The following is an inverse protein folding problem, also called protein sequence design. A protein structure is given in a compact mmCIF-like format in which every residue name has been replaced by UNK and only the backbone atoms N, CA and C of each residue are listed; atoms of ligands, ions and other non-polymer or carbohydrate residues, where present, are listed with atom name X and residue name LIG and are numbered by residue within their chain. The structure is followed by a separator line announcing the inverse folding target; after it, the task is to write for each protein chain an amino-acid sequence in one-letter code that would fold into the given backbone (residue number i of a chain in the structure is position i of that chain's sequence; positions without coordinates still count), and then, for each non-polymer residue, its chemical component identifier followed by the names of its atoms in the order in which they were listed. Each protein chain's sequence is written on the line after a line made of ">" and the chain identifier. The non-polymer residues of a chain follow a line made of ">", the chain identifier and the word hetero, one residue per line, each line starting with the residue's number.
data_IF_181691037515
#
_entry.id   IF_181691037515
#
_cell.length_a   1.000
_cell.length_b   1.000
_cell.length_c   1.000
_cell.angle_alpha   90.00
_cell.angle_beta   90.00
_cell.angle_gamma   90.00
#
_symmetry.space_group_name_H-M   'P 1'
#
loop_
_entity.id
_entity.type
_entity.pdbx_description
1 polymer ?
#
# COMPACT_ATOMS: atom_id res chain seq x y z
N UNK A 1 -28.33 4.65 3.78
CA UNK A 1 -27.41 5.04 4.83
C UNK A 1 -25.95 5.04 4.43
N UNK A 2 -24.63 5.43 4.31
CA UNK A 2 -23.93 5.91 3.74
C UNK A 2 -23.03 5.10 4.49
N UNK A 3 -22.58 3.63 3.65
CA UNK A 3 -21.94 2.43 4.30
C UNK A 3 -20.40 3.16 4.81
N UNK A 4 -19.80 3.82 4.23
CA UNK A 4 -18.63 4.69 4.72
C UNK A 4 -19.00 5.22 6.17
N UNK A 5 -20.04 5.22 6.56
CA UNK A 5 -19.76 5.47 8.04
C UNK A 5 -20.84 4.39 8.72
N UNK A 6 -20.23 3.40 8.62
CA UNK A 6 -20.54 2.18 9.28
C UNK A 6 -19.56 1.98 10.09
N UNK A 7 -19.24 2.19 11.38
CA UNK A 7 -18.18 1.71 12.54
C UNK A 7 -18.34 0.24 12.59
N UNK A 8 -17.59 -0.48 12.31
CA UNK A 8 -17.48 -2.39 12.75
C UNK A 8 -16.20 -2.24 13.94
N UNK A 9 -17.54 -2.82 14.97
CA UNK A 9 -16.83 -3.70 15.98
C UNK A 9 -15.67 -4.57 15.92
N UNK A 10 -14.35 -4.38 16.13
CA UNK A 10 -13.31 -5.32 15.75
C UNK A 10 -13.32 -6.46 17.05
N UNK A 11 -14.04 -6.24 17.82
CA UNK A 11 -13.79 -7.10 19.09
C UNK A 11 -14.11 -8.70 18.66
N UNK A 12 -13.15 -9.36 19.06
CA UNK A 12 -13.51 -10.85 19.34
C UNK A 12 -13.10 -11.50 17.51
N UNK A 13 -12.62 -10.61 16.74
CA UNK A 13 -12.32 -11.03 15.74
C UNK A 13 -10.75 -12.13 15.49
N UNK A 14 -9.85 -11.81 16.45
CA UNK A 14 -8.20 -11.59 16.34
C UNK A 14 -7.83 -10.50 15.79
N UNK A 15 -8.39 -9.46 15.30
CA UNK A 15 -7.75 -8.50 14.12
C UNK A 15 -6.47 -7.49 15.12
N UNK A 16 -5.97 -7.88 14.64
CA UNK A 16 -3.94 -6.62 14.56
C UNK A 16 -5.01 -5.38 15.27
N UNK A 17 -5.76 -4.66 14.18
CA UNK A 17 -5.90 -3.34 14.66
C UNK A 17 -6.52 -3.29 16.03
N UNK A 18 -7.73 -4.27 16.38
CA UNK A 18 -8.50 -4.12 17.55
C UNK A 18 -7.23 -4.82 18.24
N UNK A 19 -6.40 -5.56 18.28
CA UNK A 19 -5.45 -6.16 19.67
C UNK A 19 -4.87 -5.08 19.72
N UNK A 20 -4.26 -3.92 19.00
CA UNK A 20 -3.55 -2.90 19.47
C UNK A 20 -4.30 -1.94 19.97
N UNK A 21 -5.48 -1.74 19.22
CA UNK A 21 -6.88 -0.77 19.95
C UNK A 21 -6.80 -0.88 21.52
N UNK A 22 -7.37 -2.68 22.02
CA UNK A 22 -7.27 -2.66 22.66
C UNK A 22 -6.30 -2.44 24.15
N UNK A 23 -4.68 -2.21 23.93
CA UNK A 23 -3.95 -2.33 24.73
C UNK A 23 -3.59 -0.28 24.55
N UNK A 24 -4.58 0.36 24.37
CA UNK A 24 -4.36 1.59 23.83
C UNK A 24 -5.38 2.28 25.36
N UNK A 25 -5.38 3.47 25.49
CA UNK A 25 -5.95 4.26 26.48
C UNK A 25 -7.64 4.36 25.96
N UNK A 26 -8.16 4.21 26.94
CA UNK A 26 -9.86 4.55 26.84
C UNK A 26 -9.96 6.18 26.11
N UNK A 27 -11.09 5.39 25.46
CA UNK A 27 -11.19 6.94 24.62
C UNK A 27 -10.06 7.21 23.22
N UNK A 28 -9.26 6.22 22.89
CA UNK A 28 -8.13 6.32 22.09
C UNK A 28 -8.77 6.48 20.24
N UNK A 29 -8.66 7.28 19.99
CA UNK A 29 -8.77 7.24 18.16
C UNK A 29 -7.74 6.42 17.82
N UNK A 30 -7.82 5.43 16.75
CA UNK A 30 -6.94 4.79 15.90
C UNK A 30 -7.31 4.38 14.77
N UNK A 31 -6.09 5.40 14.41
CA UNK A 31 -6.04 5.28 12.36
C UNK A 31 -4.50 4.63 12.23
N UNK A 32 -4.38 3.69 12.62
CA UNK A 32 -3.36 2.37 12.49
C UNK A 32 -3.63 1.41 11.65
N UNK A 33 -2.50 1.17 11.14
CA UNK A 33 -2.78 0.26 10.19
C UNK A 33 -3.20 0.66 8.54
N UNK A 34 -3.17 -0.11 7.76
CA UNK A 34 -3.95 0.10 6.45
C UNK A 34 -4.65 -0.82 6.21
N UNK A 35 -6.07 -0.79 7.08
CA UNK A 35 -7.26 -1.85 7.23
C UNK A 35 -8.25 -0.79 6.96
N UNK A 36 -9.79 -0.63 6.57
CA UNK A 36 -10.81 0.10 6.27
C UNK A 36 -11.28 -0.05 7.48
N UNK A 37 -12.07 0.79 8.19
CA UNK A 37 -13.00 0.34 9.23
C UNK A 37 -14.40 0.66 9.06
N UNK A 38 -14.72 0.37 7.93
CA UNK A 38 -16.04 -0.05 7.33
C UNK A 38 -16.33 -1.45 6.45
N UNK A 39 -17.23 -1.46 6.33
CA UNK A 39 -17.43 -3.23 5.40
C UNK A 39 -16.77 -3.11 4.31
N UNK A 40 -16.36 -3.92 3.86
CA UNK A 40 -16.23 -4.70 2.10
C UNK A 40 -17.13 -4.48 1.18
N UNK A 41 -16.96 -4.39 0.07
CA UNK A 41 -18.02 -4.11 -0.74
C UNK A 41 -19.13 -4.69 -0.89
N UNK A 42 -20.73 -4.69 -1.08
CA UNK A 42 -22.15 -5.99 -1.04
C UNK A 42 -21.42 -6.63 -1.68
N UNK A 43 -21.03 -6.48 -2.96
CA UNK A 43 -21.03 -7.54 -4.00
C UNK A 43 -19.78 -9.22 -3.19
N UNK A 44 -19.10 -8.21 -2.61
CA UNK A 44 -17.97 -9.53 -2.43
C UNK A 44 -18.81 -9.84 -1.03
N UNK A 45 -19.20 -9.30 -0.11
CA UNK A 45 -19.92 -9.94 1.07
C UNK A 45 -20.55 -10.55 0.86
N UNK A 46 -21.55 -10.43 -0.21
CA UNK A 46 -22.64 -11.71 -0.89
C UNK A 46 -22.28 -12.94 -1.52
N UNK A 47 -20.98 -12.56 -2.24
CA UNK A 47 -20.71 -13.94 -3.02
C UNK A 47 -19.96 -14.91 -2.00
N UNK A 48 -19.54 -14.43 -0.52
CA UNK A 48 -18.74 -14.78 0.28
C UNK A 48 -19.66 -15.52 1.04
N UNK A 49 -21.01 -14.99 1.53
CA UNK A 49 -22.02 -15.57 1.71
C UNK A 49 -22.48 -17.31 1.10
N UNK A 50 -22.72 -16.82 -0.15
CA UNK A 50 -22.98 -17.71 -0.70
C UNK A 50 -22.05 -18.97 -1.10
N UNK A 51 -20.97 -18.61 -0.88
CA UNK A 51 -19.91 -19.51 -1.20
C UNK A 51 -19.44 -20.70 0.20
N UNK A 52 -19.52 -19.78 1.65
CA UNK A 52 -19.21 -20.66 2.44
C UNK A 52 -20.24 -21.12 2.98
N UNK A 53 -21.77 -20.86 2.80
CA UNK A 53 -22.74 -21.71 2.25
C UNK A 53 -22.90 -22.88 1.67
N UNK A 54 -22.04 -23.16 0.57
CA UNK A 54 -21.63 -24.53 -0.18
C UNK A 54 -21.11 -25.86 0.55
N UNK A 55 -20.30 -25.07 1.65
CA UNK A 55 -19.44 -26.00 2.59
C UNK A 55 -18.61 -26.77 1.96
N UNK A 56 -18.22 -26.17 0.84
CA UNK A 56 -16.76 -27.27 -0.31
C UNK A 56 -15.73 -25.93 -0.13
N UNK A 57 -14.70 -26.10 0.10
CA UNK A 57 -13.33 -25.90 0.59
C UNK A 57 -12.20 -25.90 -0.01
N UNK A 58 -11.99 -26.72 -1.57
CA UNK A 58 -11.15 -27.88 -1.61
C UNK A 58 -10.05 -27.17 -2.58
N UNK A 59 -9.11 -27.73 -2.95
CA UNK A 59 -7.64 -26.89 -3.47
C UNK A 59 -8.29 -26.11 -4.73
N UNK A 60 -8.02 -24.45 -4.98
CA UNK A 60 -8.68 -23.90 -6.06
C UNK A 60 -7.30 -23.02 -6.69
N UNK A 61 -7.30 -23.67 -7.95
CA UNK A 61 -6.63 -22.89 -9.21
C UNK A 61 -7.16 -21.45 -9.46
N UNK A 62 -5.95 -20.72 -9.79
CA UNK A 62 -6.31 -19.45 -10.78
C UNK A 62 -7.05 -20.19 -12.70
N UNK A 63 -8.17 -20.35 -12.68
CA UNK A 63 -8.73 -20.87 -13.77
C UNK A 63 -8.40 -19.75 -14.88
N UNK A 64 -9.45 -20.13 -16.14
CA UNK A 64 -9.08 -18.86 -17.13
C UNK A 64 -10.79 -17.68 -16.55
N UNK A 65 -11.42 -18.02 -15.92
CA UNK A 65 -12.64 -17.44 -15.15
C UNK A 65 -11.58 -16.15 -14.75
N UNK A 66 -11.35 -16.88 -13.59
CA UNK A 66 -10.16 -16.24 -12.54
C UNK A 66 -9.30 -15.15 -13.47
N UNK A 67 -8.66 -15.18 -14.39
CA UNK A 67 -7.59 -14.75 -15.22
C UNK A 67 -8.16 -13.34 -16.43
N UNK A 68 -9.14 -13.92 -16.94
CA UNK A 68 -10.17 -13.12 -17.46
C UNK A 68 -10.75 -11.99 -16.18
N UNK A 69 -10.97 -12.33 -15.38
CA UNK A 69 -11.70 -11.27 -14.58
C UNK A 69 -10.38 -10.37 -13.89
N UNK A 70 -9.09 -10.34 -13.61
CA UNK A 70 -8.05 -10.06 -13.79
C UNK A 70 -7.92 -9.19 -14.97
N UNK A 71 -7.92 -9.47 -16.27
CA UNK A 71 -7.55 -9.24 -17.27
C UNK A 71 -8.88 -7.76 -17.61
N UNK A 72 -9.75 -8.29 -17.43
CA UNK A 72 -11.28 -7.03 -17.42
C UNK A 72 -10.80 -5.60 -16.31
N UNK A 73 -10.73 -6.01 -14.70
CA UNK A 73 -10.24 -5.41 -13.74
C UNK A 73 -9.28 -4.47 -14.62
N UNK A 74 -7.83 -4.67 -14.98
CA UNK A 74 -6.99 -3.77 -15.88
C UNK A 74 -6.77 -3.49 -17.15
N UNK A 75 -7.94 -3.62 -17.54
CA UNK A 75 -8.57 -3.20 -18.78
C UNK A 75 -9.59 -1.65 -18.12
N UNK A 76 -10.39 -2.11 -17.43
CA UNK A 76 -11.43 -0.96 -16.42
C UNK A 76 -11.04 -0.40 -15.68
N UNK A 77 -10.11 -0.77 -14.88
CA UNK A 77 -9.77 0.14 -13.73
C UNK A 77 -8.41 0.78 -13.73
N UNK A 78 -7.39 0.26 -14.87
CA UNK A 78 -6.12 0.77 -15.15
C UNK A 78 -5.75 1.36 -16.34
N UNK A 79 -7.08 1.24 -17.13
CA UNK A 79 -6.49 1.63 -18.64
C UNK A 79 -5.52 0.07 -19.65
N UNK A 80 -5.17 -0.51 -18.92
CA UNK A 80 -4.34 -1.71 -19.13
C UNK A 80 -4.49 -2.70 -19.65
N UNK A 81 -3.72 -3.41 -20.86
CA UNK A 81 -4.47 -5.06 -21.86
C UNK A 81 -3.57 -5.76 -21.38
N UNK A 82 -3.77 -6.85 -20.51
CA UNK A 82 -3.20 -7.92 -20.39
C UNK A 82 -3.24 -9.16 -20.64
N UNK A 83 -2.46 -10.13 -21.10
CA UNK A 83 -2.54 -11.29 -21.56
C UNK A 83 -3.12 -12.38 -20.59
N UNK A 84 -4.02 -12.83 -20.27
CA UNK A 84 -4.25 -13.77 -19.09
C UNK A 84 -2.76 -15.11 -19.11
N UNK A 85 -1.83 -15.34 -19.59
CA UNK A 85 -0.93 -16.13 -19.56
C UNK A 85 0.21 -15.55 -18.58
N UNK A 86 0.13 -13.98 -18.68
CA UNK A 86 1.22 -13.04 -17.75
C UNK A 86 0.93 -12.87 -16.31
N UNK A 87 -0.42 -13.45 -15.92
CA UNK A 87 -1.08 -13.36 -14.61
C UNK A 87 -0.15 -14.71 -13.52
N UNK A 88 0.38 -14.09 -13.03
CA UNK A 88 0.92 -15.44 -11.78
C UNK A 88 0.53 -15.19 -10.62
N UNK A 89 -0.12 -16.01 -10.07
CA UNK A 89 -0.63 -16.23 -8.52
C UNK A 89 -0.08 -16.08 -7.67
N UNK A 90 0.11 -15.38 -6.17
CA UNK A 90 1.46 -15.28 -5.49
C UNK A 90 0.19 -15.42 -3.90
N UNK A 91 1.25 -15.31 -2.66
CA UNK A 91 0.39 -15.60 -1.47
C UNK A 91 0.99 -14.24 -0.65
N UNK A 92 0.06 -12.70 -1.52
CA UNK A 92 0.40 -11.62 -0.94
C UNK A 92 1.28 -11.25 -1.57
N UNK A 93 1.56 -10.07 -2.16
CA UNK A 93 2.91 -9.14 -2.52
C UNK A 93 4.03 -9.63 -1.70
N UNK A 94 4.36 -9.67 -0.53
CA UNK A 94 5.78 -9.63 0.28
C UNK A 94 5.87 -10.88 -0.21
N UNK A 95 4.72 -12.35 -0.11
CA UNK A 95 5.32 -13.39 -0.64
C UNK A 95 6.20 -13.23 -1.85
N UNK A 96 5.36 -12.80 -2.91
CA UNK A 96 6.07 -12.03 -4.04
C UNK A 96 6.72 -12.06 -4.48
N UNK A 97 7.19 -10.68 -3.49
CA UNK A 97 8.32 -9.77 -3.38
C UNK A 97 9.88 -10.55 -2.76
N UNK A 98 9.74 -12.12 -1.65
CA UNK A 98 10.49 -12.59 -1.14
C UNK A 98 11.14 -13.53 -2.33
N UNK A 99 9.56 -14.41 -2.77
CA UNK A 99 10.08 -15.42 -4.15
C UNK A 99 11.22 -14.84 -5.08
N UNK A 100 10.75 -13.21 -5.39
CA UNK A 100 11.61 -12.46 -6.53
C UNK A 100 13.16 -12.31 -6.48
N UNK A 101 13.42 -12.05 -5.11
CA UNK A 101 14.58 -11.57 -4.38
C UNK A 101 15.26 -12.77 -4.91
N UNK A 102 14.94 -14.08 -4.29
CA UNK A 102 15.63 -15.09 -4.11
C UNK A 102 15.98 -15.81 -6.01
N UNK A 103 14.61 -15.72 -6.97
CA UNK A 103 14.88 -16.00 -8.08
C UNK A 103 16.01 -14.43 -9.34
N UNK A 104 15.98 -13.83 -8.80
CA UNK A 104 16.50 -12.75 -9.51
C UNK A 104 17.87 -12.05 -8.65
N UNK A 105 18.44 -12.41 -7.69
CA UNK A 105 19.28 -11.70 -6.99
C UNK A 105 19.90 -12.98 -5.74
N UNK A 106 21.82 -12.25 -5.58
CA UNK A 106 22.08 -13.40 -4.94
C UNK A 106 22.40 -12.67 -3.63
N UNK A 107 22.89 -13.95 -2.29
CA UNK A 107 23.07 -13.23 -1.16
C UNK A 107 24.04 -12.01 -1.19
N UNK A 108 23.69 -10.95 -0.43
CA UNK A 108 25.34 -9.78 -0.53
C UNK A 108 25.08 -9.14 -1.28
N UNK A 109 23.59 -9.05 -2.48
CA UNK A 109 23.73 -8.06 -3.27
C UNK A 109 22.93 -6.75 -2.71
N UNK A 110 23.20 -5.80 -3.54
CA UNK A 110 22.14 -4.84 -2.74
C UNK A 110 20.54 -4.23 -4.12
N UNK A 111 19.87 -4.41 -3.01
CA UNK A 111 18.68 -4.34 -3.81
C UNK A 111 18.32 -2.41 -3.17
N UNK A 112 17.79 -1.84 -4.70
CA UNK A 112 17.27 -0.51 -4.35
C UNK A 112 15.79 -0.15 -3.49
N UNK A 113 15.35 0.73 -2.76
CA UNK A 113 14.58 1.28 -1.96
C UNK A 113 14.13 2.43 -1.98
N UNK A 114 12.68 3.73 -2.59
CA UNK A 114 12.66 4.35 -1.78
C UNK A 114 12.54 4.68 -0.53
N UNK A 115 13.05 5.74 0.18
CA UNK A 115 12.85 5.96 1.69
C UNK A 115 12.29 7.15 2.14
N UNK A 116 11.47 7.43 2.52
CA UNK A 116 10.73 6.46 3.45
C UNK A 116 10.08 5.19 2.74
N UNK A 117 10.05 4.01 3.42
CA UNK A 117 9.26 2.88 3.05
C UNK A 117 8.60 2.17 3.47
N UNK A 118 7.76 1.76 3.28
CA UNK A 118 6.71 0.38 3.69
C UNK A 118 8.11 -0.32 4.19
N UNK A 119 8.05 -0.52 5.50
CA UNK A 119 9.42 -1.13 6.59
C UNK A 119 9.26 -3.06 6.22
N UNK A 120 8.16 -3.51 5.70
CA UNK A 120 8.67 -4.92 5.24
C UNK A 120 9.36 -4.97 4.18
N UNK A 121 9.59 -4.38 3.85
CA UNK A 121 10.44 -4.29 1.90
C UNK A 121 12.10 -4.61 2.57
N UNK A 122 11.83 -3.49 3.59
CA UNK A 122 13.85 -3.36 3.99
C UNK A 122 14.00 -4.90 5.02
N UNK A 123 12.81 -5.54 5.72
CA UNK A 123 12.79 -6.84 6.10
C UNK A 123 12.76 -7.74 5.27
N UNK A 124 12.34 -7.35 4.49
CA UNK A 124 12.22 -8.72 2.93
C UNK A 124 13.59 -9.08 2.44
N UNK A 125 14.06 -7.44 2.16
CA UNK A 125 15.33 -7.58 1.24
C UNK A 125 16.40 -8.35 2.46
N UNK A 126 16.36 -7.95 3.66
CA UNK A 126 17.67 -7.80 4.96
C UNK A 126 17.26 -10.00 5.09
N UNK A 127 15.85 -10.24 5.50
CA UNK A 127 15.61 -11.38 5.54
C UNK A 127 15.95 -13.16 4.51
N UNK A 128 16.20 -11.66 3.73
CA UNK A 128 16.67 -12.99 2.58
C UNK A 128 18.45 -12.97 2.07
N UNK A 129 19.25 -12.26 3.07
CA UNK A 129 20.53 -12.21 3.17
C UNK A 129 21.11 -10.96 1.83
N UNK A 130 19.73 -10.07 1.55
CA UNK A 130 20.60 -8.64 0.82
C UNK A 130 20.74 -7.65 1.22
N UNK A 131 21.45 -6.72 0.75
CA UNK A 131 21.83 -5.16 1.21
C UNK A 131 20.29 -4.21 1.11
N UNK A 132 19.86 -3.74 1.84
CA UNK A 132 19.05 -2.82 2.02
C UNK A 132 19.93 -1.44 0.96
N UNK A 133 19.64 -0.88 -0.40
CA UNK A 133 19.91 0.16 -0.76
C UNK A 133 19.17 1.47 -0.63
N UNK A 134 18.99 2.40 0.39
CA UNK A 134 18.07 3.44 0.17
C UNK A 134 18.46 4.24 -0.89
N UNK A 135 17.41 4.51 -1.32
CA UNK A 135 16.99 6.17 -2.30
C UNK A 135 16.50 7.15 -1.84
N UNK A 136 17.18 7.72 -1.00
CA UNK A 136 16.38 8.80 0.06
C UNK A 136 15.76 9.94 -0.72
N UNK A 137 14.16 9.88 -0.72
CA UNK A 137 13.53 10.95 -1.65
C UNK A 137 13.28 12.28 -1.15
N UNK A 138 13.68 13.13 -2.09
CA UNK A 138 13.68 14.55 -1.95
C UNK A 138 12.55 14.78 -1.72
N UNK A 139 12.33 15.84 -0.07
CA UNK A 139 11.06 16.47 0.68
C UNK A 139 10.85 17.99 0.06
N UNK A 140 9.87 18.68 -0.32
CA UNK A 140 9.95 19.94 0.14
C UNK A 140 8.84 20.51 0.22
N UNK A 141 8.27 20.82 1.48
CA UNK A 141 6.75 21.36 1.85
C UNK A 141 5.56 20.17 1.30
N UNK A 142 6.18 19.22 2.04
CA UNK A 142 5.41 17.96 1.91
C UNK A 142 5.22 17.16 0.77
N UNK A 143 5.88 17.78 -0.46
CA UNK A 143 5.68 17.27 -1.85
C UNK A 143 6.94 16.21 -1.83
N UNK A 144 7.19 15.29 -2.18
CA UNK A 144 8.16 14.05 -2.20
C UNK A 144 8.31 13.61 -3.59
N UNK A 145 10.02 13.68 -4.39
CA UNK A 145 10.76 13.49 -5.46
C UNK A 145 11.24 12.77 -5.61
N UNK A 146 11.46 11.96 -6.46
CA UNK A 146 12.92 10.90 -6.46
C UNK A 146 13.79 11.70 -6.73
N UNK A 147 15.13 11.37 -6.19
CA UNK A 147 17.04 12.40 -6.03
C UNK A 147 17.24 11.23 -7.36
N UNK A 148 16.97 11.39 -8.65
CA UNK A 148 17.62 10.82 -9.86
C UNK A 148 18.91 11.19 -9.66
N UNK A 149 19.99 11.84 -9.44
CA UNK A 149 21.44 11.60 -9.54
C UNK A 149 21.77 10.39 -8.26
N UNK A 150 21.25 10.15 -7.31
CA UNK A 150 21.15 9.44 -6.57
C UNK A 150 21.12 7.59 -6.86
N UNK A 151 19.95 8.31 -7.50
CA UNK A 151 19.11 6.58 -8.24
C UNK A 151 19.99 6.17 -9.02
N UNK A 152 20.01 6.90 -10.19
CA UNK A 152 21.11 6.42 -11.26
C UNK A 152 22.58 5.85 -10.77
N UNK A 153 23.28 6.75 -10.14
CA UNK A 153 24.26 6.38 -9.29
C UNK A 153 24.23 4.66 -8.51
N UNK A 154 23.00 4.54 -8.19
CA UNK A 154 22.96 3.49 -7.34
C UNK A 154 22.58 2.46 -8.44
N UNK A 155 22.04 2.56 -9.52
CA UNK A 155 21.11 1.85 -10.64
C UNK A 155 22.48 1.38 -11.27
N UNK A 156 23.77 2.27 -11.40
CA UNK A 156 24.84 1.89 -11.89
C UNK A 156 26.02 1.13 -11.42
N UNK A 157 26.01 0.66 -10.12
CA UNK A 157 26.81 -0.05 -9.40
C UNK A 157 26.21 -1.47 -9.33
N UNK A 158 26.98 -2.33 -9.99
CA UNK A 158 27.46 -3.50 -10.33
C UNK A 158 26.44 -4.74 -9.45
N UNK A 159 26.67 -4.43 -7.97
CA UNK A 159 26.46 -4.91 -7.10
C UNK A 159 25.23 -4.59 -7.15
N UNK A 160 24.27 -3.62 -7.45
CA UNK A 160 22.55 -3.48 -6.74
C UNK A 160 22.33 -4.32 -7.94
N UNK A 161 21.61 -5.60 -8.06
CA UNK A 161 20.66 -5.97 -9.20
C UNK A 161 18.95 -5.60 -9.20
N UNK A 162 18.50 -5.48 -8.64
CA UNK A 162 16.96 -5.21 -7.89
C UNK A 162 16.62 -4.13 -7.27
N UNK A 163 15.64 -3.99 -7.76
CA UNK A 163 14.67 -2.39 -7.11
C UNK A 163 13.26 -2.37 -6.84
N UNK A 164 12.52 -2.26 -5.52
CA UNK A 164 11.19 -2.26 -4.83
C UNK A 164 11.15 -1.20 -5.06
N UNK A 165 9.76 -0.90 -6.09
CA UNK A 165 9.10 0.33 -6.57
C UNK A 165 8.34 0.08 -5.53
N UNK A 166 7.18 1.37 -4.65
CA UNK A 166 6.02 1.28 -4.22
C UNK A 166 4.96 2.14 -5.08
N UNK A 167 4.13 1.64 -6.06
CA UNK A 167 2.88 2.91 -6.65
C UNK A 167 1.51 2.33 -6.41
N UNK A 168 0.65 3.31 -6.26
CA UNK A 168 1.24 4.51 -5.10
C UNK A 168 2.10 4.58 -4.10
N UNK A 169 2.98 5.61 -3.44
CA UNK A 169 4.28 5.17 -2.76
C UNK A 169 3.53 5.64 -0.83
N UNK A 170 3.80 4.05 -0.35
CA UNK A 170 3.54 4.09 1.36
C UNK A 170 4.70 4.68 2.12
N UNK A 171 4.99 5.90 2.78
CA UNK A 171 3.79 6.59 3.49
C UNK A 171 3.52 7.77 2.69
N UNK A 172 3.88 8.32 2.21
CA UNK A 172 3.80 9.68 1.40
C UNK A 172 2.72 9.70 0.43
N UNK A 173 2.14 8.95 0.15
CA UNK A 173 0.68 8.84 -1.06
C UNK A 173 1.45 9.52 -2.24
N UNK A 174 2.22 9.41 -2.71
CA UNK A 174 2.74 9.78 -4.29
C UNK A 174 2.27 8.83 -4.91
N UNK A 175 1.41 9.35 -5.95
CA UNK A 175 1.19 8.69 -7.16
C UNK A 175 2.80 8.98 -8.44
N UNK A 176 3.78 8.05 -8.75
CA UNK A 176 4.49 8.27 -9.87
C UNK A 176 3.89 8.40 -11.09
N UNK A 177 4.02 9.64 -11.67
CA UNK A 177 4.00 10.12 -13.11
C UNK A 177 4.58 9.25 -14.17
N UNK A 178 3.63 8.77 -15.21
CA UNK A 178 4.33 8.12 -16.66
C UNK A 178 5.60 8.32 -16.75
N UNK A 179 6.18 9.97 -16.90
CA UNK A 179 7.52 10.29 -17.31
C UNK A 179 8.50 9.80 -16.06
N UNK A 180 8.06 9.81 -15.35
CA UNK A 180 9.14 9.29 -14.06
C UNK A 180 9.47 7.35 -14.13
N UNK A 181 8.17 7.17 -14.60
CA UNK A 181 8.19 5.19 -14.28
C UNK A 181 8.76 4.92 -16.17
N UNK A 182 8.77 5.93 -17.07
CA UNK A 182 9.91 5.42 -17.85
C UNK A 182 11.11 6.11 -18.00
N UNK A 183 11.25 6.63 -17.34
CA UNK A 183 12.81 7.13 -16.94
C UNK A 183 13.12 6.03 -16.01
N UNK A 184 12.47 5.54 -14.86
CA UNK A 184 12.84 4.34 -14.13
C UNK A 184 13.03 3.43 -15.19
N UNK A 185 12.23 2.72 -16.18
CA UNK A 185 12.28 1.62 -17.07
C UNK A 185 13.66 2.07 -17.98
N UNK A 186 13.81 2.95 -18.28
CA UNK A 186 15.08 3.45 -19.19
C UNK A 186 16.32 3.20 -18.32
N UNK A 187 16.57 3.68 -17.20
CA UNK A 187 17.67 3.16 -16.37
C UNK A 187 17.69 1.69 -15.94
N UNK A 188 16.71 0.89 -15.65
CA UNK A 188 16.61 -0.56 -15.09
C UNK A 188 17.03 -1.10 -16.74
N UNK A 189 16.50 -1.07 -17.82
CA UNK A 189 16.78 -1.71 -18.75
C UNK A 189 18.43 -1.28 -18.91
N UNK A 190 18.84 0.40 -19.21
CA UNK A 190 20.52 0.49 -19.41
C UNK A 190 21.70 -0.64 -18.53
N UNK A 191 20.72 -0.32 -17.18
CA UNK A 191 21.97 -1.13 -16.11
C UNK A 191 21.65 -2.64 -15.35
N UNK A 192 20.42 -3.17 -16.20
CA UNK A 192 19.98 -4.51 -15.69
C UNK A 192 18.98 -4.64 -14.45
N UNK A 193 18.63 -3.81 -14.30
CA UNK A 193 18.26 -3.79 -12.84
C UNK A 193 16.28 -3.79 -12.94
N UNK A 194 16.31 -4.99 -12.43
CA UNK A 194 15.12 -5.92 -12.28
C UNK A 194 14.26 -4.58 -11.42
N UNK A 195 12.73 -4.35 -11.70
CA UNK A 195 12.14 -3.90 -10.93
C UNK A 195 10.50 -4.76 -9.92
N UNK A 196 10.49 -4.65 -9.49
CA UNK A 196 9.42 -5.42 -8.78
C UNK A 196 8.58 -3.91 -8.12
N UNK A 197 7.53 -3.83 -8.70
CA UNK A 197 6.39 -2.84 -8.55
C UNK A 197 5.57 -3.01 -8.02
N UNK A 198 5.17 -2.84 -6.62
CA UNK A 198 4.03 -3.37 -5.53
C UNK A 198 3.04 -1.87 -5.52
N UNK A 199 2.37 -2.20 -6.52
CA UNK A 199 1.11 -1.40 -7.13
C UNK A 199 -0.37 -1.32 -5.82
N UNK A 200 -0.12 -2.23 -5.22
CA UNK A 200 -1.30 -2.61 -4.32
C UNK A 200 -2.22 -2.03 -4.12
N UNK A 201 -1.98 -0.83 -3.49
CA UNK A 201 -3.13 0.71 -3.57
C UNK A 201 -3.24 1.64 -4.76
N UNK A 202 -2.92 0.63 -6.16
CA UNK A 202 -3.03 1.39 -7.21
C UNK A 202 -4.49 1.69 -7.61
N UNK A 203 -5.83 0.95 -7.43
CA UNK A 203 -7.14 1.26 -7.46
C UNK A 203 -7.19 2.59 -6.41
N UNK A 204 -6.80 2.83 -5.74
CA UNK A 204 -7.02 3.94 -4.33
C UNK A 204 -6.71 5.51 -4.83
N UNK A 205 -6.09 5.64 -6.38
CA UNK A 205 -5.70 7.22 -6.65
C UNK A 205 -6.65 7.46 -6.66
N UNK A 206 -6.65 9.50 -5.93
CA UNK A 206 -7.66 10.33 -5.63
C UNK A 206 -8.01 10.28 -7.05
N UNK A 207 -9.10 11.57 -7.26
CA UNK A 207 -9.23 11.97 -8.31
C UNK A 207 -8.54 13.09 -9.26
N UNK A 208 -8.22 12.70 -10.23
CA UNK A 208 -6.88 13.96 -10.90
C UNK A 208 -6.09 13.33 -11.06
N UNK A 209 -5.39 11.96 -10.32
CA UNK A 209 -4.50 10.96 -10.24
C UNK A 209 -4.45 9.49 -11.24
N UNK A 210 -3.40 9.40 -11.89
CA UNK A 210 -4.15 7.42 -12.42
C UNK A 210 -2.61 7.02 -12.52
N UNK A 211 -2.56 5.83 -11.61
CA UNK A 211 -2.07 4.90 -11.64
C UNK A 211 -1.82 4.00 -12.55
N UNK A 212 -0.91 4.34 -13.84
CA UNK A 212 -0.38 3.42 -15.06
C UNK A 212 0.22 1.84 -14.50
N UNK A 213 0.21 0.97 -14.65
CA UNK A 213 0.84 -0.20 -14.44
C UNK A 213 2.50 0.05 -14.97
N UNK A 214 3.66 -0.02 -13.99
CA UNK A 214 4.84 -0.46 -14.39
C UNK A 214 5.70 -1.03 -15.36
N UNK A 215 4.86 -2.41 -15.99
CA UNK A 215 5.16 -3.20 -16.65
C UNK A 215 4.55 -2.67 -18.29
N UNK A 216 4.05 -1.57 -18.30
CA UNK A 216 3.53 -0.81 -19.10
C UNK A 216 5.11 0.17 -19.83
N UNK A 217 5.40 0.28 -18.87
CA UNK A 217 6.89 1.45 -19.21
C UNK A 217 8.45 -0.12 -19.47
N UNK A 218 8.31 -0.96 -18.48
CA UNK A 218 9.50 -1.55 -18.32
C UNK A 218 9.04 -3.05 -18.50
N UNK A 219 8.48 -3.49 -19.56
CA UNK A 219 7.74 -5.04 -20.07
C UNK A 219 9.27 -6.23 -19.50
N UNK A 220 10.41 -5.43 -20.03
CA UNK A 220 11.22 -6.84 -20.15
C UNK A 220 12.04 -6.58 -18.63
N UNK A 221 11.67 -5.80 -17.80
CA UNK A 221 12.91 -5.88 -15.99
C UNK A 221 11.38 -6.01 -15.15
N UNK A 222 10.29 -5.90 -15.67
CA UNK A 222 9.17 -5.31 -14.75
C UNK A 222 8.33 -6.70 -14.19
N UNK A 223 8.10 -6.28 -12.74
CA UNK A 223 7.28 -7.30 -12.23
C UNK A 223 6.08 -6.11 -11.54
N UNK A 224 5.09 -6.18 -12.05
CA UNK A 224 4.01 -5.86 -11.20
C UNK A 224 3.10 -6.62 -10.50
N UNK A 225 2.94 -5.72 -9.00
CA UNK A 225 2.66 -7.09 -8.02
C UNK A 225 0.93 -5.75 -8.10
N UNK A 226 -0.03 -6.71 -7.80
CA UNK A 226 -1.42 -6.59 -7.45
C UNK A 226 -2.27 -7.03 -7.02
N UNK A 227 -3.20 -6.47 -6.12
CA UNK A 227 -4.11 -7.45 -5.30
C UNK A 227 -5.75 -6.61 -4.96
N UNK A 228 -6.51 -7.27 -4.71
CA UNK A 228 -7.54 -6.60 -4.11
C UNK A 228 -7.76 -6.16 -3.00
N UNK A 229 -6.89 -6.65 -2.50
CA UNK A 229 -6.80 -6.52 -0.59
C UNK A 229 -6.83 -5.15 -0.62
N UNK A 230 -5.92 -4.12 -0.56
CA UNK A 230 -6.19 -2.53 -0.39
C UNK A 230 -7.95 -2.37 -0.82
N UNK A 231 -7.58 -1.89 -2.31
CA UNK A 231 -9.15 -1.82 -2.73
C UNK A 231 -10.49 -2.11 -2.18
N UNK A 232 -10.51 -2.72 -1.51
CA UNK A 232 -11.87 -3.90 -0.99
C UNK A 232 -11.62 -4.23 0.65
N UNK A 233 -11.05 -3.93 1.07
CA UNK A 233 -10.23 -3.83 2.79
C UNK A 233 -10.63 -5.64 2.87
N UNK A 234 -9.68 -6.26 2.10
CA UNK A 234 -9.53 -7.67 1.67
C UNK A 234 -7.79 -8.28 2.50
N UNK A 235 -7.53 -7.35 3.19
CA UNK A 235 -5.95 -7.79 3.50
C UNK A 235 -5.68 -8.84 4.39
N UNK A 236 -6.54 -9.77 4.81
CA UNK A 236 -5.96 -10.75 5.87
C UNK A 236 -6.39 -12.14 5.38
N UNK A 237 -7.07 -11.86 3.80
CA UNK A 237 -6.80 -13.00 2.69
C UNK A 237 -5.42 -12.66 1.99
N UNK A 238 -4.40 -13.60 2.26
CA UNK A 238 -2.94 -12.91 1.85
C UNK A 238 -2.76 -14.01 0.04
N UNK A 239 -3.41 -12.76 -0.65
CA UNK A 239 -3.63 -13.23 -2.01
C UNK A 239 -3.03 -12.62 -2.71
N UNK A 240 -2.20 -12.35 -4.14
CA UNK A 240 -2.28 -11.19 -4.87
C UNK A 240 -1.85 -12.13 -6.64
N UNK A 241 -1.74 -10.98 -7.64
CA UNK A 241 -1.27 -11.26 -8.86
C UNK A 241 -0.09 -10.81 -9.08
N UNK A 242 0.80 -11.20 -9.63
CA UNK A 242 2.07 -10.81 -10.42
C UNK A 242 2.24 -10.72 -12.11
N UNK A 243 1.94 -9.34 -12.80
CA UNK A 243 2.26 -8.85 -14.00
C UNK A 243 3.15 -9.47 -14.50
N UNK A 244 3.76 -10.54 -15.08
CA UNK A 244 5.23 -10.82 -15.72
C UNK A 244 5.09 -11.06 -17.34
N UNK A 245 5.38 -10.33 -18.23
CA UNK A 245 4.89 -10.15 -19.24
C UNK A 245 6.02 -10.59 -20.21
N UNK A 246 7.63 -10.36 -19.83
CA UNK A 246 9.11 -11.25 -20.10
C UNK A 246 8.96 -12.81 -19.38
N UNK A 247 8.90 -13.49 -20.92
CA UNK A 247 8.90 -15.05 -20.61
C UNK A 247 9.96 -15.52 -19.68
N UNK A 248 11.19 -15.17 -19.86
CA UNK A 248 12.74 -15.42 -19.17
C UNK A 248 12.08 -15.13 -17.68
N UNK A 249 12.31 -13.97 -17.34
CA UNK A 249 11.38 -13.09 -16.20
C UNK A 249 10.35 -14.62 -15.58
N UNK A 250 9.22 -14.98 -16.00
CA UNK A 250 8.34 -15.74 -15.60
C UNK A 250 8.75 -16.81 -15.52
N UNK A 251 9.41 -17.53 -16.43
CA UNK A 251 10.37 -18.81 -16.01
C UNK A 251 10.90 -19.06 -14.81
N UNK A 252 11.52 -17.70 -14.44
CA UNK A 252 12.70 -18.32 -13.52
C UNK A 252 11.70 -17.51 -12.00
N UNK A 253 11.00 -16.70 -11.70
CA UNK A 253 10.13 -16.88 -11.57
C UNK A 253 9.65 -18.16 -10.55
N UNK A 254 8.41 -18.40 -11.66
CA UNK A 254 8.00 -19.41 -11.56
C UNK A 254 8.59 -20.92 -11.09
N UNK A 255 9.55 -21.06 -11.31
CA UNK A 255 10.96 -21.82 -10.50
C UNK A 255 11.35 -21.39 -9.37
N UNK A 256 11.48 -20.68 -8.93
CA UNK A 256 11.63 -20.62 -7.43
C UNK A 256 10.19 -20.60 -6.48
N UNK A 257 9.30 -19.85 -7.27
CA UNK A 257 7.76 -20.42 -6.83
C UNK A 257 7.34 -21.85 -6.33
N UNK A 258 8.39 -22.17 -7.31
CA UNK A 258 7.98 -24.23 -6.93
C UNK A 258 8.87 -24.24 -5.20
N UNK A 259 9.97 -24.17 -5.88
CA UNK A 259 10.81 -24.52 -4.58
C UNK A 259 10.57 -23.49 -3.41
N UNK A 260 9.87 -22.77 -3.16
CA UNK A 260 9.15 -22.37 -2.55
C UNK A 260 8.08 -22.79 -2.40
N UNK A 261 7.25 -23.91 -2.17
CA UNK A 261 6.43 -24.43 -2.02
C UNK A 261 4.27 -23.97 -2.20
N UNK A 262 4.59 -23.04 -3.41
CA UNK A 262 3.92 -22.23 -3.76
C UNK A 262 2.28 -23.84 -3.97
N UNK A 263 1.65 -23.77 -3.28
CA UNK A 263 0.36 -24.27 -3.32
C UNK A 263 -0.62 -24.46 -4.58
N UNK A 264 -1.88 -23.93 -3.97
CA UNK A 264 -3.37 -23.73 -4.49
C UNK A 264 -3.71 -22.39 -4.01
N UNK A 265 -4.53 -21.75 -5.02
CA UNK A 265 -5.17 -20.50 -4.09
C UNK A 265 -6.68 -20.26 -2.89
N UNK A 266 -5.71 -19.31 -2.20
CA UNK A 266 -7.66 -19.59 -1.23
C UNK A 266 -8.82 -19.15 -2.01
N UNK A 267 -9.88 -20.30 -1.82
CA UNK A 267 -10.99 -20.55 -2.59
C UNK A 267 -11.68 -18.94 -2.29
N UNK A 268 -11.91 -18.04 -0.86
CA UNK A 268 -11.90 -17.29 -0.64
C UNK A 268 -11.74 -15.84 -1.60
N UNK A 269 -10.25 -16.02 -1.36
CA UNK A 269 -9.82 -15.22 -1.93
C UNK A 269 -10.42 -15.02 -3.70
N UNK A 270 -9.82 -16.20 -4.16
CA UNK A 270 -11.00 -16.47 -5.50
C UNK A 270 -12.19 -16.20 -5.87
N UNK A 271 -12.87 -16.26 -4.99
CA UNK A 271 -14.28 -15.59 -4.87
C UNK A 271 -14.82 -14.42 -4.92
N UNK A 272 -14.33 -13.59 -4.09
CA UNK A 272 -14.14 -12.22 -3.32
C UNK A 272 -13.67 -11.92 -5.03
N UNK A 273 -12.16 -12.23 -5.33
CA UNK A 273 -12.01 -11.20 -6.61
C UNK A 273 -12.81 -11.11 -7.58
N UNK A 274 -13.65 -12.71 -8.24
CA UNK A 274 -14.40 -12.25 -9.78
C UNK A 274 -15.71 -11.75 -8.80
N UNK A 275 -16.14 -11.63 -7.62
CA UNK A 275 -17.01 -10.78 -7.18
C UNK A 275 -16.73 -9.17 -7.60
N UNK A 276 -15.76 -8.77 -7.30
CA UNK A 276 -15.33 -7.40 -6.56
C UNK A 276 -14.86 -6.82 -8.17
N UNK A 277 -14.02 -7.62 -8.94
CA UNK A 277 -13.61 -7.31 -9.54
C UNK A 277 -14.86 -7.11 -11.01
N UNK A 278 -15.68 -6.05 -10.72
CA UNK A 278 -17.02 -6.04 -12.02
C UNK A 278 -16.94 -4.66 -11.85
N UNK A 279 -17.70 -3.72 -12.86
CA UNK A 279 -18.70 -2.56 -13.20
C UNK A 279 -18.92 -2.15 -11.58
N UNK A 280 -19.58 -3.40 -10.70
CA UNK A 280 -20.15 -2.20 -9.17
C UNK A 280 -19.42 -2.42 -8.07
N UNK A 281 -18.23 -3.64 -8.53
CA UNK A 281 -17.04 -3.09 -7.44
C UNK A 281 -16.30 -2.06 -7.52
N UNK A 282 -16.03 -1.49 -8.94
CA UNK A 282 -15.16 -0.71 -9.40
C UNK A 282 -15.87 1.12 -8.77
N UNK A 283 -17.49 0.67 -9.11
CA UNK A 283 -18.31 1.68 -8.56
C UNK A 283 -18.33 1.82 -6.78
N UNK A 284 -18.25 1.11 -6.36
CA UNK A 284 -17.94 0.45 -5.10
C UNK A 284 -16.34 1.64 -4.51
N UNK A 285 -15.25 1.01 -5.08
CA UNK A 285 -13.71 1.60 -4.70
C UNK A 285 -13.67 3.14 -5.24
N UNK A 286 -14.35 3.82 -6.57
CA UNK A 286 -14.72 5.02 -6.47
C UNK A 286 -14.95 6.19 -5.07
N UNK A 287 -16.67 5.34 -4.73
CA UNK A 287 -17.43 5.87 -4.08
C UNK A 287 -16.15 5.96 -2.11
N UNK A 288 -15.92 4.69 -1.86
CA UNK A 288 -14.72 4.55 -0.90
C UNK A 288 -13.62 5.71 -1.31
N UNK A 289 -12.99 6.20 -2.65
CA UNK A 289 -11.58 7.33 -3.18
C UNK A 289 -12.16 8.45 -2.74
N UNK A 290 -13.96 8.93 -3.07
CA UNK A 290 -14.01 10.13 -2.62
C UNK A 290 -14.59 10.23 -1.36
N UNK A 291 -14.58 9.64 -0.67
CA UNK A 291 -14.82 9.52 0.76
C UNK A 291 -13.66 9.88 1.64
N UNK A 292 -12.76 8.90 1.29
CA UNK A 292 -11.52 9.60 1.75
C UNK A 292 -10.84 10.69 1.12
N UNK A 293 -10.94 11.02 0.28
CA UNK A 293 -10.46 12.39 -0.28
C UNK A 293 -11.29 13.17 0.52
N UNK A 294 -12.58 13.30 0.43
CA UNK A 294 -13.24 14.13 1.69
C UNK A 294 -12.93 14.06 3.18
N UNK A 295 -12.47 13.37 3.81
CA UNK A 295 -11.69 12.84 4.95
C UNK A 295 -10.41 13.80 4.92
N UNK A 296 -9.68 13.38 3.83
CA UNK A 296 -8.15 13.96 3.57
C UNK A 296 -8.59 15.69 3.72
N UNK A 297 -9.39 16.49 2.77
CA UNK A 297 -9.41 17.90 2.84
C UNK A 297 -10.27 18.59 4.16
N UNK A 298 -11.29 17.75 4.93
CA UNK A 298 -11.42 18.34 5.92
C UNK A 298 -10.10 17.92 7.11
N UNK A 299 -9.61 17.75 6.88
CA UNK A 299 -8.22 17.05 7.94
C UNK A 299 -7.41 18.47 7.34
N UNK A 300 -7.01 18.95 5.94
CA UNK A 300 -5.97 19.64 6.17
C UNK A 300 -6.45 20.99 5.92
N UNK A 301 -8.05 21.39 5.78
CA UNK A 301 -8.35 21.91 6.13
C UNK A 301 -8.52 23.11 7.86
N UNK A 302 -8.74 21.60 8.51
CA UNK A 302 -8.47 22.10 10.00
C UNK A 302 -6.86 22.40 10.62
N UNK A 303 -6.18 21.66 10.06
CA UNK A 303 -4.36 22.24 10.00
C UNK A 303 -4.07 23.62 9.86
N UNK A 304 -5.03 23.92 8.47
CA UNK A 304 -4.80 25.46 7.57
C UNK A 304 -5.24 26.55 9.22
N UNK A 305 -6.56 25.55 9.03
CA UNK A 305 -7.32 27.28 10.09
C UNK A 305 -7.15 27.22 11.56
N UNK A 306 -6.35 25.92 11.75
CA UNK A 306 -6.43 25.68 13.68
C UNK A 306 -5.41 24.94 14.32
N UNK A 307 -4.53 24.73 13.33
CA UNK A 307 -3.49 24.14 13.88
C UNK A 307 -2.16 24.17 13.05
N UNK A 308 -1.85 25.43 12.28
CA UNK A 308 -0.92 26.02 11.41
C UNK A 308 0.69 25.38 11.16
N UNK A 309 1.19 24.30 12.15
CA UNK A 309 2.29 23.96 12.72
C UNK A 309 2.02 22.60 12.19
N UNK A 310 1.04 21.81 11.48
CA UNK A 310 1.09 20.69 11.46
C UNK A 310 0.64 20.87 9.75
N UNK A 311 0.89 19.95 8.84
CA UNK A 311 0.76 19.03 7.55
C UNK A 311 0.65 18.00 7.37
N UNK A 312 -0.08 17.87 6.27
CA UNK A 312 -0.18 16.75 5.26
C UNK A 312 0.49 16.81 3.81
N UNK A 313 1.53 15.83 3.65
CA UNK A 313 1.71 15.20 2.22
C UNK A 313 0.26 15.40 0.79
N UNK A 314 0.57 15.85 0.17
CA UNK A 314 -0.27 15.81 -0.85
C UNK A 314 -1.29 13.93 -0.88
N UNK A 315 -2.44 13.65 -1.42
CA UNK A 315 -2.39 13.00 -1.19
C UNK A 315 -3.04 12.27 -2.83
N UNK A 316 -1.86 11.99 -3.06
CA UNK A 316 -2.54 11.30 -4.77
C UNK A 316 -3.27 10.36 -4.96
N UNK A 317 -2.57 9.48 -4.12
CA UNK A 317 -2.69 8.08 -3.78
C UNK A 317 -2.94 7.05 -2.67
N UNK A 318 -3.82 5.77 -2.70
CA UNK A 318 -3.89 5.19 -1.23
C UNK A 318 -4.73 6.07 -0.28
N UNK A 319 -5.12 5.44 0.70
CA UNK A 319 -5.61 6.37 1.77
C UNK A 319 -5.00 6.19 3.21
N UNK A 320 -4.14 5.95 3.16
CA UNK A 320 -2.79 6.49 4.02
C UNK A 320 -2.17 7.87 4.13
N UNK A 321 -1.93 8.76 5.00
CA UNK A 321 -1.50 9.94 4.84
C UNK A 321 -0.65 10.35 5.48
N UNK A 322 0.23 11.33 5.44
CA UNK A 322 1.32 11.80 6.05
C UNK A 322 1.29 12.84 6.84
N UNK A 323 1.36 13.01 8.31
CA UNK A 323 1.73 14.01 8.98
C UNK A 323 2.56 14.47 9.03
N UNK A 324 2.81 15.71 9.09
CA UNK A 324 3.82 16.26 9.39
C UNK A 324 3.83 16.82 10.58
N UNK A 325 4.94 16.81 12.04
CA UNK A 325 5.07 16.89 13.07
C UNK A 325 6.04 17.94 13.27
N UNK A 326 6.90 18.27 12.76
CA UNK A 326 8.39 18.76 12.94
C UNK A 326 8.39 19.91 13.47
N UNK A 327 7.33 20.53 12.99
CA UNK A 327 7.50 22.59 13.21
C UNK A 327 6.44 22.31 15.11
N UNK A 328 6.45 21.39 15.59
CA UNK A 328 5.97 21.27 16.86
C UNK A 328 7.84 21.11 17.54
N UNK A 329 8.61 21.11 17.06
CA UNK A 329 10.60 20.95 17.70
C UNK A 329 10.24 19.54 19.24
N UNK A 330 9.19 18.46 18.65
CA UNK A 330 9.36 17.83 19.88
C UNK A 330 10.31 16.50 19.78
N UNK A 331 11.03 15.97 20.62
CA UNK A 331 11.73 15.04 20.59
C UNK A 331 10.71 13.72 20.23
N UNK A 332 10.77 12.68 19.88
CA UNK A 332 10.42 11.14 19.33
C UNK A 332 10.11 11.01 21.12
N UNK A 333 10.34 11.28 21.87
CA UNK A 333 9.73 10.89 22.99
C UNK A 333 8.46 11.55 23.33
N UNK A 334 9.00 13.04 23.45
CA UNK A 334 7.75 13.68 23.78
C UNK A 334 7.13 13.48 22.74
N UNK A 335 6.97 13.68 21.48
CA UNK A 335 6.16 13.48 20.56
C UNK A 335 5.72 12.23 21.32
N UNK A 336 5.47 11.14 20.83
CA UNK A 336 4.96 9.98 21.50
C UNK A 336 4.08 10.51 22.66
N UNK A 337 4.26 10.48 23.69
CA UNK A 337 3.58 11.05 24.98
C UNK A 337 2.28 11.84 24.30
N UNK A 338 2.84 13.00 23.59
CA UNK A 338 1.89 14.08 23.45
C UNK A 338 0.31 13.13 22.61
N UNK A 339 1.32 12.66 21.10
CA UNK A 339 -0.22 11.66 20.75
C UNK A 339 -0.77 10.63 21.51
N UNK A 340 0.10 9.87 22.36
CA UNK A 340 -0.89 8.87 22.72
C UNK A 340 -1.57 8.80 24.41
N UNK A 341 -0.78 9.84 24.94
CA UNK A 341 -1.79 10.70 26.04
C UNK A 341 -2.29 11.66 25.71
N UNK A 342 -2.12 12.59 25.44
CA UNK A 342 -2.52 14.28 25.40
C UNK A 342 -3.59 14.21 24.27
N UNK A 343 -3.62 13.42 23.12
CA UNK A 343 -3.93 13.28 21.83
C UNK A 343 -5.21 12.35 21.35
N UNK A 344 -4.54 11.69 22.35
CA UNK A 344 -4.75 9.78 22.09
C UNK A 344 -5.08 9.01 21.02
N UNK A 345 -4.35 9.14 20.28
CA UNK A 345 -3.89 8.83 18.75
C UNK A 345 -3.04 7.17 18.97
N UNK A 346 -3.77 6.70 18.49
CA UNK A 346 -3.06 5.22 17.87
C UNK A 346 -2.61 5.16 16.45
N UNK A 347 -1.14 5.80 15.75
CA UNK A 347 -1.22 5.43 14.31
C UNK A 347 0.24 4.95 14.23
N UNK A 348 0.50 5.01 13.23
CA UNK A 348 2.01 4.56 12.51
C UNK A 348 2.98 5.36 12.82
N UNK A 349 3.57 5.40 13.59
CA UNK A 349 5.17 6.16 13.46
C UNK A 349 6.02 6.33 12.70
N UNK A 350 6.45 7.53 12.29
CA UNK A 350 7.15 7.64 10.74
C UNK A 350 8.31 7.09 11.16
N UNK A 351 8.88 6.97 12.19
CA UNK A 351 10.71 6.06 12.34
C UNK A 351 10.30 4.86 11.75
N UNK A 352 9.32 4.21 11.79
CA UNK A 352 8.80 2.46 11.26
C UNK A 352 9.41 2.89 9.91
N UNK A 353 9.15 3.66 9.45
CA UNK A 353 9.54 3.81 7.85
C UNK A 353 10.77 4.24 7.20
N UNK A 354 11.61 3.89 7.99
CA UNK A 354 13.21 4.36 8.02
C UNK A 354 13.60 5.77 8.94
N UNK A 355 14.84 6.70 8.35
CA UNK A 355 15.25 7.41 9.18
C UNK A 355 14.74 8.63 8.02
N UNK A 356 14.26 8.26 7.25
CA UNK A 356 13.73 9.65 6.52
C UNK A 356 12.17 10.08 6.97
N UNK A 357 11.54 9.16 7.70
CA UNK A 357 10.23 9.39 8.56
C UNK A 357 10.22 9.67 9.76
N UNK A 358 11.36 10.41 10.42
CA UNK A 358 11.20 10.94 11.42
C UNK A 358 10.64 12.12 11.82
N UNK A 359 10.02 12.46 12.70
CA UNK A 359 8.75 13.94 12.84
C UNK A 359 7.53 13.91 11.91
N UNK A 360 7.26 12.95 11.07
CA UNK A 360 5.72 11.87 10.49
C UNK A 360 5.20 11.12 11.17
N UNK A 361 4.16 10.97 10.86
CA UNK A 361 3.50 9.97 11.53
C UNK A 361 2.37 9.52 10.00
N UNK A 362 2.15 8.06 9.69
CA UNK A 362 1.25 7.45 8.88
C UNK A 362 -0.35 7.33 9.29
N UNK A 363 -1.38 8.34 8.95
CA UNK A 363 -2.39 8.02 9.89
C UNK A 363 -2.90 7.16 8.34
N UNK A 364 -4.34 6.64 8.72
CA UNK A 364 -5.11 5.69 7.97
C UNK A 364 -6.78 6.66 7.97
N UNK A 365 -7.02 6.94 6.62
CA UNK A 365 -8.12 7.86 6.23
C UNK A 365 -9.47 7.04 5.95
N UNK A 366 -9.43 5.52 5.84
CA UNK A 366 -10.88 5.50 5.89
C UNK A 366 -11.41 4.69 7.41
N UNK A 367 -11.75 6.11 7.52
CA UNK A 367 -12.45 5.98 8.99
C UNK A 367 -13.83 6.54 8.62
N UNK A 368 -14.71 6.68 9.65
CA UNK A 368 -15.97 7.48 9.72
C UNK A 368 -15.82 8.99 10.13
N UNK A 369 -16.47 10.10 9.25
CA UNK A 369 -16.31 11.56 9.52
C UNK A 369 -16.31 11.67 11.19
N UNK A 370 -17.27 10.54 12.21
CA UNK A 370 -17.16 11.20 13.04
C UNK A 370 -16.19 10.68 14.10
N UNK A 371 -15.51 9.34 13.56
CA UNK A 371 -14.07 9.63 14.03
C UNK A 371 -12.54 10.60 13.55
N UNK A 372 -13.29 10.73 12.79
CA UNK A 372 -11.84 11.86 12.12
C UNK A 372 -12.65 13.09 12.71
N UNK A 373 -13.53 13.83 13.57
CA UNK A 373 -13.93 15.05 14.26
C UNK A 373 -13.46 14.92 15.54
N UNK A 374 -13.62 13.28 16.28
CA UNK A 374 -13.02 13.43 17.20
C UNK A 374 -11.49 13.55 17.72
N UNK A 375 -10.77 13.00 16.47
CA UNK A 375 -9.64 12.78 16.49
C UNK A 375 -9.27 14.31 16.26
N UNK A 376 -9.57 15.17 15.32
CA UNK A 376 -9.12 16.77 15.30
C UNK A 376 -9.48 17.65 16.64
N UNK A 377 -10.59 17.04 16.86
CA UNK A 377 -10.92 17.78 17.95
C UNK A 377 -9.82 17.39 19.35
N UNK A 378 -9.56 16.36 19.53
CA UNK A 378 -8.58 16.16 20.70
C UNK A 378 -7.43 16.82 20.41
N UNK A 379 -6.74 16.36 18.90
CA UNK A 379 -5.44 17.04 18.97
C UNK A 379 -5.21 18.59 19.01
N UNK A 380 -6.58 19.34 18.32
CA UNK A 380 -6.61 20.50 18.59
C UNK A 380 -6.86 21.28 20.25
N UNK A 381 -7.66 20.28 20.91
CA UNK A 381 -7.32 21.03 22.14
C UNK A 381 -5.98 20.47 23.23
N UNK A 382 -5.31 19.40 22.98
CA UNK A 382 -3.78 19.18 23.50
C UNK A 382 -2.79 20.04 22.67
N UNK A 383 -3.17 20.56 21.27
CA UNK A 383 -1.92 21.68 20.82
C UNK A 383 -2.22 23.07 21.06
N UNK A 384 -3.46 23.85 21.97
CA UNK A 384 -3.75 24.86 22.09
C UNK A 384 -3.15 25.05 23.55
N UNK A 385 -3.56 23.35 24.44
CA UNK A 385 -2.75 23.40 25.89
C UNK A 385 -1.29 23.19 26.12
N UNK A 386 -0.49 23.27 25.03
CA UNK A 386 0.73 23.36 24.73
C UNK A 386 1.37 24.81 24.16
N UNK A 387 0.96 25.63 23.98
CA UNK A 387 0.58 27.45 23.74
C UNK A 387 0.97 27.39 21.86
N UNK A 388 0.90 25.92 21.24
CA UNK A 388 1.07 26.14 19.65
C UNK A 388 0.05 27.05 19.15
#
# INVERSE_FOLDING_TARGET
>A
MNEFELYLDRNGFGNMKGAAAAKALPGTTVLYGAEMDFPTAPCIRKALADFAMKGMYGYTLADDDYRQSVCGWMKMARNFEIQPMDIVTTLGTLFGLNTALRAFTKEGEGVIVQHPSYFNFDKAIANNGRKVVANSMKEENGVYSLDWEDLEAKMSDPNNTFMVLCNPHNPTAKVFHPDELKRIAALAEQYGIIVFCDEIFAETAVKGHEVRPYIEFGPKHGITATSLGKAFSFTGVNHANLLIVDEDLKKRYLAQRKKDHFGSMDPFFYTALRAGYTEEGWNWVQAMNQHTQEIYEMMAKAFAERMPLLSLSPLEGSYVCWLDLRKLNLSCEERQSFLSEEVKLLANQGEDFGPDGEGFMRLNLTATKAVIENFLNNLEAAYKKRGY
#
